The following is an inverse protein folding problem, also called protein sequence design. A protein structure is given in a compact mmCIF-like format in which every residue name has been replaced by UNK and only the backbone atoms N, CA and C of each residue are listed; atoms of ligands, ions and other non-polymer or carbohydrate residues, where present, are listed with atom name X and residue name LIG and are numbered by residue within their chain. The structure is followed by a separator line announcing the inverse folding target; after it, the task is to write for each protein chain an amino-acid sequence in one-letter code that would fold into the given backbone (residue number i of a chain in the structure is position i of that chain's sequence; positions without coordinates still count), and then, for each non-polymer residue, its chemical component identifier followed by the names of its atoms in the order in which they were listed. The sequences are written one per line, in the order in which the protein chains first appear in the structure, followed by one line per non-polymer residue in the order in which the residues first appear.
data_IF_535027834771
#
_entry.id   IF_535027834771
#
_cell.length_a   1.000
_cell.length_b   1.000
_cell.length_c   1.000
_cell.angle_alpha   90.00
_cell.angle_beta   90.00
_cell.angle_gamma   90.00
#
_symmetry.space_group_name_H-M   'P 1'
#
loop_
_entity.id
_entity.type
_entity.pdbx_description
1 polymer ?
#
# COMPACT_ATOMS: atom_id res chain seq x y z
N UNK A 1 16.77 0.93 -17.54
CA UNK A 1 15.47 0.38 -17.06
C UNK A 1 14.27 0.24 -18.37
N UNK A 2 14.01 -0.83 -18.20
CA UNK A 2 13.20 -1.88 -19.38
C UNK A 2 11.63 -2.00 -19.24
N UNK A 3 11.88 -2.33 -17.94
CA UNK A 3 10.26 -2.44 -17.82
C UNK A 3 9.29 -2.05 -17.59
N UNK A 4 7.98 -2.04 -18.08
CA UNK A 4 7.21 -1.12 -18.77
C UNK A 4 6.37 -0.36 -16.86
N UNK A 5 5.97 -1.42 -15.68
CA UNK A 5 6.08 -0.83 -14.77
C UNK A 5 6.62 -0.03 -14.19
N UNK A 6 7.93 0.14 -13.72
CA UNK A 6 9.22 0.69 -13.82
C UNK A 6 9.43 2.26 -14.40
N UNK A 7 9.01 2.19 -15.70
CA UNK A 7 9.42 3.28 -16.56
C UNK A 7 8.07 4.20 -16.27
N UNK A 8 6.96 3.62 -15.93
CA UNK A 8 5.46 4.66 -15.81
C UNK A 8 5.78 4.90 -14.23
N UNK A 9 6.31 3.83 -13.64
CA UNK A 9 6.42 4.50 -11.90
C UNK A 9 7.44 5.76 -11.89
N UNK A 10 8.49 5.86 -12.72
CA UNK A 10 9.60 6.58 -13.08
C UNK A 10 8.96 8.07 -13.62
N UNK A 11 8.11 8.04 -14.83
CA UNK A 11 7.73 9.15 -15.41
C UNK A 11 6.79 9.87 -14.41
N UNK A 12 6.07 9.43 -13.76
CA UNK A 12 5.04 9.77 -12.77
C UNK A 12 5.48 10.40 -11.97
N UNK A 13 6.91 10.02 -11.70
CA UNK A 13 7.86 11.07 -10.14
C UNK A 13 7.09 10.07 -8.83
N UNK A 14 6.91 8.65 -9.03
CA UNK A 14 6.43 7.97 -7.88
C UNK A 14 7.81 7.67 -7.08
N UNK A 15 8.63 7.15 -8.31
CA UNK A 15 10.35 6.87 -7.53
C UNK A 15 10.72 7.37 -6.87
N UNK A 16 11.15 7.49 -5.55
CA UNK A 16 12.17 8.34 -5.21
C UNK A 16 13.64 7.78 -4.55
N UNK A 17 13.54 6.43 -4.42
CA UNK A 17 14.61 5.67 -4.26
C UNK A 17 14.76 3.83 -4.43
N UNK A 18 15.02 3.11 -5.03
CA UNK A 18 14.94 1.77 -4.38
C UNK A 18 16.04 0.95 -4.69
N UNK A 19 16.24 -0.28 -3.32
CA UNK A 19 17.60 -0.68 -3.23
C UNK A 19 18.31 -1.35 -4.00
N UNK A 20 17.68 -2.25 -4.91
CA UNK A 20 17.89 -2.75 -6.09
C UNK A 20 17.31 -2.90 -7.01
N UNK A 21 17.74 -1.22 -8.20
CA UNK A 21 16.61 -1.46 -9.20
C UNK A 21 16.73 -2.08 -10.50
N UNK A 22 18.16 -2.28 -10.74
CA UNK A 22 18.62 -2.86 -11.91
C UNK A 22 18.77 -4.62 -11.70
N UNK A 23 18.33 -5.25 -10.34
CA UNK A 23 18.01 -6.46 -10.10
C UNK A 23 16.52 -6.78 -10.21
N UNK A 24 15.32 -5.78 -9.96
CA UNK A 24 14.01 -5.41 -9.91
C UNK A 24 13.99 -5.44 -10.97
N UNK A 25 13.86 -4.61 -11.80
CA UNK A 25 13.88 -4.42 -13.39
C UNK A 25 13.79 -5.99 -14.32
N UNK A 26 15.08 -6.35 -13.84
CA UNK A 26 15.19 -7.65 -14.44
C UNK A 26 13.97 -8.76 -13.95
N UNK A 27 13.81 -8.76 -12.64
CA UNK A 27 13.08 -9.64 -12.12
C UNK A 27 11.97 -9.32 -12.58
N UNK A 28 11.04 -8.36 -12.87
CA UNK A 28 9.94 -7.43 -13.44
C UNK A 28 9.62 -7.98 -14.76
N UNK A 29 10.69 -7.88 -15.56
CA UNK A 29 10.80 -8.37 -17.34
C UNK A 29 10.48 -10.06 -17.11
N UNK A 30 10.87 -10.53 -16.53
CA UNK A 30 10.74 -11.92 -16.46
C UNK A 30 10.05 -13.10 -15.73
N UNK A 31 9.24 -12.23 -14.55
CA UNK A 31 8.36 -12.74 -13.41
C UNK A 31 7.11 -12.05 -13.26
N UNK A 32 6.04 -12.19 -12.81
CA UNK A 32 4.84 -11.35 -12.60
C UNK A 32 4.95 -11.39 -10.95
N UNK A 33 5.47 -10.61 -10.20
CA UNK A 33 6.18 -9.89 -9.04
C UNK A 33 4.71 -10.12 -7.92
N UNK A 34 4.69 -10.36 -6.87
CA UNK A 34 4.23 -9.75 -5.41
C UNK A 34 4.67 -8.33 -4.67
N UNK A 35 3.45 -7.67 -4.66
CA UNK A 35 4.41 -6.49 -3.74
C UNK A 35 3.44 -6.06 -2.96
N UNK A 36 3.85 -5.53 -1.57
CA UNK A 36 3.13 -5.00 -0.81
C UNK A 36 3.22 -3.83 -0.18
N UNK A 37 1.84 -2.75 0.53
CA UNK A 37 2.06 -1.85 0.85
C UNK A 37 1.43 -1.54 2.17
N UNK A 38 2.05 -1.42 3.15
CA UNK A 38 0.90 -1.36 5.39
C UNK A 38 0.48 0.05 4.86
N UNK A 39 -0.52 0.26 5.15
CA UNK A 39 -1.64 0.79 5.73
C UNK A 39 -2.35 0.46 7.12
N UNK A 40 -2.01 1.69 7.80
CA UNK A 40 -2.51 1.83 9.34
C UNK A 40 -3.93 2.05 9.48
N UNK A 41 -4.65 1.50 10.57
CA UNK A 41 -5.89 1.40 10.75
C UNK A 41 -6.49 2.15 11.85
N UNK A 42 -6.30 3.09 11.61
CA UNK A 42 -6.41 4.50 12.48
C UNK A 42 -7.60 5.33 12.43
N UNK A 43 -7.84 5.33 11.23
CA UNK A 43 -9.32 5.94 10.57
C UNK A 43 -10.25 5.03 9.84
N UNK A 44 -11.57 5.49 9.79
CA UNK A 44 -12.61 4.44 9.11
C UNK A 44 -12.61 4.23 7.43
N UNK A 45 -12.05 5.60 7.42
CA UNK A 45 -11.37 5.70 5.89
C UNK A 45 -10.13 6.15 5.30
N UNK A 46 -9.61 6.02 4.11
CA UNK A 46 -8.28 6.72 3.84
C UNK A 46 -8.15 8.28 3.91
N UNK A 47 -7.05 8.64 4.29
CA UNK A 47 -6.83 9.81 3.96
C UNK A 47 -6.22 10.24 2.41
N UNK A 48 -5.88 11.61 2.04
CA UNK A 48 -5.04 11.79 1.03
C UNK A 48 -3.75 11.55 0.52
N UNK A 49 -2.66 11.59 1.65
CA UNK A 49 -1.67 10.97 1.91
C UNK A 49 -1.71 9.29 1.01
N UNK A 50 -2.89 8.75 1.52
CA UNK A 50 -2.88 7.22 1.14
C UNK A 50 -3.20 6.70 -0.46
N UNK A 51 -3.45 7.71 -0.88
CA UNK A 51 -4.15 7.91 -2.47
C UNK A 51 -3.29 7.42 -3.11
N UNK A 52 -1.87 7.98 -3.26
CA UNK A 52 -0.68 7.91 -3.82
C UNK A 52 -0.30 6.61 -3.66
N UNK A 53 -0.20 6.10 -2.34
CA UNK A 53 0.28 4.31 -2.32
C UNK A 53 -0.98 3.57 -2.90
N UNK A 54 -2.87 4.08 -2.87
CA UNK A 54 -3.27 2.97 -3.93
C UNK A 54 -3.06 3.23 -5.08
N UNK A 55 -2.81 4.41 -5.60
CA UNK A 55 -2.17 4.39 -6.88
C UNK A 55 -0.93 3.56 -7.38
N UNK A 56 -0.07 3.96 -7.00
CA UNK A 56 0.99 3.00 -7.09
C UNK A 56 0.88 0.92 -6.69
N UNK A 57 -0.17 0.81 -6.39
CA UNK A 57 -0.76 -0.82 -6.50
C UNK A 57 -1.33 -0.93 -7.62
N UNK A 58 -2.43 0.02 -7.73
CA UNK A 58 -2.97 0.23 -8.85
C UNK A 58 -2.29 0.32 -10.05
N UNK A 59 -1.16 0.69 -10.07
CA UNK A 59 -0.18 0.75 -11.52
C UNK A 59 0.54 -0.82 -11.24
N UNK A 60 1.01 -1.02 -10.53
CA UNK A 60 1.56 -2.62 -10.41
C UNK A 60 0.63 -3.63 -11.10
N UNK A 61 -0.69 -3.51 -10.78
CA UNK A 61 -2.37 -4.70 -11.20
C UNK A 61 -2.28 -4.11 -12.05
N UNK A 62 -2.23 -2.70 -13.42
CA UNK A 62 -1.98 -2.81 -14.41
C UNK A 62 -1.21 -3.36 -15.22
N UNK A 63 -0.11 -3.29 -14.94
CA UNK A 63 0.91 -4.37 -15.31
C UNK A 63 1.35 -5.95 -15.60
N UNK A 64 -0.12 -6.11 -14.83
CA UNK A 64 0.29 -7.56 -14.78
C UNK A 64 0.57 -8.37 -13.05
N UNK A 65 1.16 -7.32 -12.27
CA UNK A 65 2.15 -7.48 -10.96
C UNK A 65 0.34 -8.03 -9.93
N UNK A 66 0.60 -8.93 -8.71
CA UNK A 66 0.11 -8.98 -7.65
C UNK A 66 0.26 -7.70 -6.57
N UNK A 67 -0.42 -6.95 -7.05
CA UNK A 67 -0.59 -5.88 -5.38
C UNK A 67 -0.90 -6.73 -4.15
N UNK A 68 -0.66 -6.36 -2.88
CA UNK A 68 -1.01 -7.01 -1.59
C UNK A 68 -1.10 -5.71 -0.81
N UNK A 69 -2.29 -5.59 -0.04
CA UNK A 69 -2.83 -4.29 0.53
C UNK A 69 -2.62 -4.91 2.22
N UNK A 70 -1.71 -4.51 2.91
CA UNK A 70 -1.28 -4.80 4.21
C UNK A 70 -1.42 -3.92 5.31
N UNK A 71 -2.68 -4.39 6.12
CA UNK A 71 -3.87 -3.32 7.11
C UNK A 71 -3.02 -3.83 8.11
N UNK A 72 -2.32 -2.70 9.09
CA UNK A 72 -1.67 -2.89 10.05
C UNK A 72 -2.41 -3.18 11.43
N UNK A 73 -3.22 -3.79 12.06
CA UNK A 73 -3.81 -4.00 12.79
C UNK A 73 -2.59 -3.77 14.38
N UNK A 74 -1.75 -4.84 14.53
CA UNK A 74 -0.42 -4.63 15.37
C UNK A 74 -0.32 -3.03 15.61
N UNK A 75 0.64 -2.76 14.71
CA UNK A 75 1.14 -0.77 14.59
C UNK A 75 -0.03 -0.50 15.11
N UNK A 76 -1.15 -0.20 14.50
CA UNK A 76 -2.26 0.72 14.97
C UNK A 76 -2.68 0.34 16.88
N UNK A 77 -2.14 -0.71 17.08
CA UNK A 77 -2.54 -0.71 18.45
C UNK A 77 -1.82 -0.31 19.60
N UNK A 78 -0.48 -0.26 18.58
CA UNK A 78 0.68 0.40 19.67
C UNK A 78 0.67 1.73 19.46
N UNK A 79 0.44 2.68 18.16
CA UNK A 79 0.62 3.52 18.08
C UNK A 79 1.97 3.75 17.07
N UNK A 80 1.61 3.92 16.03
CA UNK A 80 3.17 3.84 15.24
C UNK A 80 4.06 5.26 15.51
N UNK A 81 5.54 4.71 16.11
CA UNK A 81 6.19 5.49 16.56
C UNK A 81 6.67 6.45 15.69
N UNK A 82 6.75 6.53 14.45
CA UNK A 82 7.22 7.16 12.78
C UNK A 82 6.31 7.93 13.12
N UNK A 83 5.10 8.19 13.75
CA UNK A 83 3.72 9.13 13.35
C UNK A 83 3.94 10.27 14.15
N UNK A 84 3.39 11.19 14.61
CA UNK A 84 3.15 12.43 15.05
C UNK A 84 2.35 11.98 16.30
N UNK A 85 3.45 12.23 17.37
CA UNK A 85 3.34 11.08 18.87
C UNK A 85 2.33 11.83 19.69
N UNK A 86 2.02 12.83 19.33
CA UNK A 86 1.45 14.36 20.34
C UNK A 86 -0.43 14.15 19.82
N UNK A 87 -0.61 13.41 18.68
CA UNK A 87 -2.00 13.11 18.31
C UNK A 87 -2.00 11.77 17.71
N UNK A 88 -1.85 10.98 18.05
CA UNK A 88 -2.06 9.40 18.40
C UNK A 88 -2.75 9.00 19.58
N UNK A 89 -4.21 8.53 19.21
CA UNK A 89 -5.44 8.00 20.14
C UNK A 89 -5.08 6.55 19.95
N UNK A 90 -4.83 5.76 21.31
CA UNK A 90 -5.20 4.68 21.46
C UNK A 90 -6.54 3.98 21.02
N UNK A 91 -6.94 3.30 19.87
CA UNK A 91 -7.50 2.49 19.55
C UNK A 91 -8.19 1.21 20.53
N UNK A 92 -9.59 1.02 20.65
CA UNK A 92 -9.76 -0.14 21.02
C UNK A 92 -10.13 -1.36 20.35
N UNK A 93 -10.18 -2.96 20.53
CA UNK A 93 -9.99 -3.59 19.54
C UNK A 93 -10.95 -3.60 17.85
N UNK A 94 -12.36 -3.23 18.97
CA UNK A 94 -13.26 -2.86 17.84
C UNK A 94 -13.61 -2.38 17.28
N UNK A 95 -12.75 -1.04 17.45
CA UNK A 95 -12.66 0.06 16.45
C UNK A 95 -11.50 0.03 15.48
N UNK A 96 -10.47 -0.58 15.89
CA UNK A 96 -9.83 -1.12 14.77
C UNK A 96 -9.98 -1.95 13.57
N UNK A 97 -10.76 -3.11 14.46
CA UNK A 97 -11.81 -4.02 13.71
C UNK A 97 -12.61 -3.17 12.51
N UNK A 98 -13.30 -2.36 13.11
CA UNK A 98 -14.41 -1.10 12.07
C UNK A 98 -13.31 -0.92 11.03
N UNK A 99 -12.77 -0.11 11.30
CA UNK A 99 -11.80 0.89 10.70
C UNK A 99 -11.10 0.12 9.45
N UNK A 100 -10.41 -1.62 9.74
CA UNK A 100 -10.00 -2.73 8.85
C UNK A 100 -11.17 -2.86 7.96
N UNK A 101 -12.26 -2.59 8.44
CA UNK A 101 -13.98 -3.51 7.12
C UNK A 101 -13.99 -2.49 6.36
N UNK A 102 -13.83 -1.09 6.92
CA UNK A 102 -14.32 0.17 6.12
C UNK A 102 -13.60 0.49 5.13
N UNK A 103 -11.65 0.38 5.58
CA UNK A 103 -11.10 0.54 4.54
C UNK A 103 -10.98 -0.61 3.78
N UNK A 104 -11.12 -1.70 3.96
CA UNK A 104 -11.31 -2.86 3.04
C UNK A 104 -12.12 -2.80 2.02
N UNK A 105 -13.52 -2.24 2.37
CA UNK A 105 -14.23 -1.55 1.04
C UNK A 105 -14.16 -0.56 0.37
N UNK A 106 -13.14 0.48 0.82
CA UNK A 106 -12.51 1.76 -0.02
C UNK A 106 -11.75 0.92 -0.96
N UNK A 107 -11.00 -0.34 -0.78
CA UNK A 107 -10.00 -0.77 -1.94
C UNK A 107 -10.57 -2.34 -2.66
N UNK A 108 -12.11 -1.98 -2.20
CA UNK A 108 -12.42 -2.99 -3.07
C UNK A 108 -13.23 -2.39 -4.43
N UNK A 109 -13.27 -1.28 -4.50
CA UNK A 109 -13.74 -0.09 -5.09
C UNK A 109 -12.33 0.05 -6.04
N UNK A 110 -11.41 0.06 -5.81
CA UNK A 110 -10.43 0.57 -6.41
C UNK A 110 -9.34 -0.47 -7.50
N UNK A 111 -9.68 -1.94 -6.20
CA UNK A 111 -9.23 -3.26 -6.99
C UNK A 111 -9.95 -4.67 -6.67
N UNK A 112 -9.79 -5.12 -7.76
CA UNK A 112 -10.57 -6.52 -7.89
C UNK A 112 -9.65 -7.31 -7.48
N UNK A 113 -9.66 -7.87 -6.52
CA UNK A 113 -9.17 -8.61 -5.42
C UNK A 113 -9.67 -8.91 -4.36
N UNK A 114 -9.15 -10.20 -3.51
CA UNK A 114 -9.92 -10.69 -2.18
C UNK A 114 -8.50 -10.12 -1.23
N UNK A 115 -9.12 -10.11 -0.04
CA UNK A 115 -7.93 -9.35 0.96
C UNK A 115 -8.12 -10.75 2.04
N UNK A 116 -6.94 -10.99 2.30
CA UNK A 116 -6.68 -12.26 3.46
C UNK A 116 -6.51 -11.92 4.88
#
# INVERSE_FOLDING_TARGET
MKNSFLKEFKEREYLNQCTSIDELDDLMQKNKIKAYIGFDCTAQSLHVGSLLQIMCLKLLQKYGHQPIVLLGGGTTRIGDPSGKEETRKILTDKEIERNIKNIQKVFNIFFNFFFR
#
